data_IF_332202710033
#
_entry.id   IF_332202710033
#
_cell.length_a   1.000
_cell.length_b   1.000
_cell.length_c   1.000
_cell.angle_alpha   90.00
_cell.angle_beta   90.00
_cell.angle_gamma   90.00
#
_symmetry.space_group_name_H-M   'P 1'
#
loop_
_entity.id
_entity.type
_entity.pdbx_description
1 polymer ?
#
# COMPACT_ATOMS: atom_id res chain seq x y z
N UNK A 1 -2.49 1.67 -8.09
CA UNK A 1 -2.74 2.41 -9.20
C UNK A 1 -3.40 1.08 -10.28
N UNK A 2 -3.68 -0.18 -10.49
CA UNK A 2 -4.69 -0.62 -10.99
C UNK A 2 -5.69 -1.48 -10.34
N UNK A 3 -5.58 -0.98 -9.17
CA UNK A 3 -7.38 -1.18 -8.56
C UNK A 3 -8.75 -0.75 -9.00
N UNK A 4 -9.51 -1.50 -9.19
CA UNK A 4 -11.09 -1.82 -9.22
C UNK A 4 -12.01 -1.43 -8.52
N UNK A 5 -13.21 -0.66 -8.56
CA UNK A 5 -14.49 -0.89 -8.18
C UNK A 5 -14.72 -2.32 -7.92
N UNK A 6 -14.36 -3.28 -8.81
CA UNK A 6 -14.78 -4.53 -8.55
C UNK A 6 -13.80 -5.27 -8.11
N UNK A 7 -12.64 -5.20 -7.53
CA UNK A 7 -11.78 -6.13 -6.85
C UNK A 7 -11.93 -5.41 -5.33
N UNK A 8 -12.82 -5.03 -4.97
CA UNK A 8 -13.49 -4.33 -3.57
C UNK A 8 -14.08 -5.00 -3.19
N UNK A 9 -14.58 -6.11 -1.87
CA UNK A 9 -16.18 -6.64 -1.54
C UNK A 9 -16.14 -5.63 0.19
N UNK A 10 -17.31 -4.76 -0.33
CA UNK A 10 -16.95 -3.86 1.28
C UNK A 10 -18.21 -4.68 2.17
N UNK A 11 -18.81 -5.61 2.05
CA UNK A 11 -19.34 -6.84 2.87
C UNK A 11 -18.46 -7.32 3.15
N UNK A 12 -17.70 -7.80 2.87
CA UNK A 12 -16.73 -9.16 4.07
C UNK A 12 -15.52 -8.51 4.23
N UNK A 13 -15.64 -6.70 3.83
CA UNK A 13 -13.93 -5.84 3.72
C UNK A 13 -12.92 -6.46 3.74
N UNK A 14 -12.63 -6.85 2.13
CA UNK A 14 -11.41 -7.64 1.24
C UNK A 14 -11.55 -6.94 0.38
N UNK A 15 -9.56 -6.58 -0.82
CA UNK A 15 -9.23 -6.45 -1.45
C UNK A 15 -8.93 -7.54 -1.83
N UNK A 16 -9.02 -7.26 -3.33
CA UNK A 16 -8.53 -8.65 -4.39
C UNK A 16 -7.33 -7.93 -4.97
N UNK A 17 -6.44 -8.32 -4.69
CA UNK A 17 -4.54 -8.18 -5.62
C UNK A 17 -5.04 -9.03 -6.60
N UNK A 18 -5.24 -9.00 -7.94
CA UNK A 18 -5.64 -9.73 -8.68
C UNK A 18 -4.81 -9.90 -10.19
N UNK A 19 -4.19 -8.38 -10.03
CA UNK A 19 -3.51 -7.46 -11.51
C UNK A 19 -2.96 -6.11 -11.25
N UNK A 20 -1.82 -5.73 -12.13
CA UNK A 20 -0.97 -4.56 -11.66
C UNK A 20 -0.88 -4.03 -13.41
N UNK A 21 -1.04 -2.30 -12.82
CA UNK A 21 -1.08 -1.80 -14.22
C UNK A 21 0.61 -1.17 -14.03
N UNK A 22 0.79 -1.35 -15.40
CA UNK A 22 2.23 -1.30 -15.72
C UNK A 22 2.33 0.01 -16.44
N UNK A 23 3.22 0.84 -16.45
CA UNK A 23 3.39 2.25 -17.31
C UNK A 23 5.09 2.26 -18.06
N UNK A 24 4.60 1.51 -19.31
CA UNK A 24 5.91 1.24 -20.13
C UNK A 24 5.93 1.09 -21.80
N UNK A 25 7.04 1.31 -22.33
CA UNK A 25 6.76 1.16 -23.52
C UNK A 25 6.03 -0.26 -24.26
N UNK A 26 5.61 -0.37 -25.09
CA UNK A 26 4.44 -1.74 -25.38
C UNK A 26 5.47 -2.42 -26.60
N UNK A 27 6.30 -1.54 -27.48
CA UNK A 27 7.30 -1.99 -28.59
C UNK A 27 9.10 -1.02 -28.33
N UNK A 28 10.02 -1.37 -28.68
CA UNK A 28 11.02 -0.76 -28.32
C UNK A 28 10.99 0.74 -29.50
N UNK A 29 11.12 1.82 -28.74
CA UNK A 29 11.03 2.92 -29.17
C UNK A 29 9.55 3.78 -29.62
N UNK A 30 9.04 2.71 -28.86
CA UNK A 30 6.73 3.64 -29.44
C UNK A 30 6.67 4.60 -27.93
N UNK A 31 5.73 5.07 -27.99
CA UNK A 31 5.25 5.90 -26.64
C UNK A 31 5.28 4.57 -25.31
N UNK A 32 5.00 5.00 -24.14
CA UNK A 32 5.07 4.68 -22.61
C UNK A 32 3.30 4.60 -22.96
N UNK A 33 2.94 3.51 -22.60
CA UNK A 33 1.05 3.31 -22.29
C UNK A 33 1.31 2.34 -21.01
N UNK A 34 -0.50 2.45 -20.74
CA UNK A 34 -0.38 1.51 -20.25
C UNK A 34 -1.13 0.40 -19.92
N UNK A 35 -0.55 -0.48 -19.30
CA UNK A 35 -0.87 -2.68 -19.66
C UNK A 35 -1.18 -2.78 -18.17
N UNK A 36 -1.98 -3.70 -18.60
CA UNK A 36 -2.45 -4.73 -17.41
C UNK A 36 -1.79 -5.74 -17.52
N UNK A 37 -0.87 -6.19 -16.26
CA UNK A 37 -0.04 -7.10 -16.00
C UNK A 37 -1.05 -8.24 -15.06
N UNK A 38 -1.32 -9.36 -15.66
CA UNK A 38 -1.94 -10.42 -14.33
C UNK A 38 -0.82 -11.35 -13.78
N UNK A 39 -0.53 -11.43 -12.88
CA UNK A 39 0.45 -12.40 -11.72
C UNK A 39 0.35 -13.49 -12.62
N UNK A 40 1.48 -14.13 -13.55
CA UNK A 40 1.88 -15.50 -13.83
C UNK A 40 1.84 -16.84 -13.10
N UNK A 41 1.43 -16.72 -11.51
CA UNK A 41 1.57 -17.78 -10.66
C UNK A 41 0.40 -16.87 -9.34
N UNK A 42 -0.24 -18.01 -9.41
CA UNK A 42 -1.28 -18.48 -8.29
C UNK A 42 -0.60 -17.22 -6.82
N UNK A 43 0.56 -16.89 -6.50
CA UNK A 43 1.16 -16.19 -5.68
C UNK A 43 1.17 -14.84 -5.41
N UNK A 44 0.74 -14.95 -6.69
CA UNK A 44 0.66 -13.12 -7.32
C UNK A 44 -0.80 -12.46 -6.93
N UNK A 45 -1.67 -13.39 -7.08
CA UNK A 45 -2.76 -13.06 -6.47
C UNK A 45 -3.18 -13.18 -5.26
N UNK A 46 -3.50 -12.20 -4.02
CA UNK A 46 -3.88 -12.40 -2.82
C UNK A 46 -5.29 -11.68 -2.56
N UNK A 47 -5.61 -11.96 -1.60
CA UNK A 47 -6.91 -10.98 -0.72
C UNK A 47 -6.48 -10.58 0.47
N UNK A 48 -6.60 -9.35 0.60
CA UNK A 48 -5.66 -8.41 1.81
C UNK A 48 -7.35 -7.48 2.52
N UNK A 49 -7.29 -7.87 3.65
CA UNK A 49 -8.58 -7.32 4.89
C UNK A 49 -8.25 -5.48 4.55
N UNK A 50 -9.46 -5.35 4.64
CA UNK A 50 -9.81 -3.85 4.23
C UNK A 50 -10.37 -3.13 5.65
N UNK A 51 -9.32 -2.47 6.15
CA UNK A 51 -8.75 -1.66 7.54
C UNK A 51 -10.47 -0.35 7.47
N UNK A 52 -11.46 -0.13 8.50
CA UNK A 52 -12.30 0.81 9.02
C UNK A 52 -12.19 1.79 7.93
N UNK A 53 -10.69 2.31 8.04
CA UNK A 53 -10.44 3.77 7.41
C UNK A 53 -9.91 3.76 5.82
N UNK A 54 -9.50 2.31 5.22
CA UNK A 54 -9.45 2.41 3.52
C UNK A 54 -10.62 1.91 3.50
N UNK A 55 -11.66 1.42 4.17
CA UNK A 55 -13.53 1.18 3.19
C UNK A 55 -14.06 2.69 3.72
N UNK A 56 -13.48 3.51 4.68
CA UNK A 56 -14.61 5.15 4.77
C UNK A 56 -13.38 5.65 3.62
N UNK A 57 -12.49 5.73 3.34
CA UNK A 57 -11.54 6.70 2.20
C UNK A 57 -11.84 6.27 0.96
N UNK A 58 -11.96 4.46 0.56
CA UNK A 58 -12.82 4.12 -0.84
C UNK A 58 -14.09 4.74 -1.23
N UNK A 59 -14.92 4.54 0.29
CA UNK A 59 -16.87 5.19 -0.35
C UNK A 59 -16.59 6.53 -0.60
N UNK A 60 -15.64 7.44 0.29
CA UNK A 60 -15.80 8.71 -0.37
C UNK A 60 -15.13 9.24 -1.68
N UNK A 61 -14.16 8.27 -2.26
CA UNK A 61 -13.44 8.52 -3.54
C UNK A 61 -14.22 7.80 -4.29
N UNK A 62 -15.49 6.63 -4.25
CA UNK A 62 -16.70 6.15 -5.08
C UNK A 62 -17.72 7.40 -5.10
N UNK A 63 -17.84 8.04 -4.28
CA UNK A 63 -19.45 9.28 -4.03
C UNK A 63 -18.33 10.31 -4.97
N UNK A 64 -17.15 11.18 -4.93
CA UNK A 64 -16.40 11.64 -5.66
C UNK A 64 -16.52 11.68 -6.65
N UNK A 65 -16.44 10.30 -7.61
CA UNK A 65 -16.08 9.48 -8.95
C UNK A 65 -17.59 9.71 -9.52
N UNK A 66 -18.49 9.47 -8.92
CA UNK A 66 -19.95 9.47 -9.35
C UNK A 66 -20.29 10.66 -9.40
N UNK A 67 -20.28 11.47 -8.75
CA UNK A 67 -20.47 13.00 -8.49
C UNK A 67 -20.09 14.16 -9.73
N UNK A 68 -18.73 14.11 -9.52
CA UNK A 68 -17.96 15.23 -10.00
C UNK A 68 -17.13 14.33 -11.41
N UNK A 69 -16.66 13.52 -11.43
CA UNK A 69 -15.61 12.45 -12.21
C UNK A 69 -15.85 11.43 -12.55
N UNK A 70 -17.06 10.97 -13.75
CA UNK A 70 -16.85 9.78 -13.84
C UNK A 70 -15.82 8.80 -14.77
N UNK A 71 -15.06 8.69 -14.04
CA UNK A 71 -13.85 7.55 -14.46
C UNK A 71 -14.42 6.38 -16.04
N UNK A 72 -14.16 6.57 -17.17
CA UNK A 72 -14.55 5.61 -18.49
C UNK A 72 -13.21 5.36 -18.82
N UNK A 73 -12.67 5.22 -18.76
CA UNK A 73 -10.79 4.51 -19.57
C UNK A 73 -10.82 3.21 -19.15
N UNK A 74 -10.62 2.32 -20.34
CA UNK A 74 -10.46 1.16 -20.30
C UNK A 74 -9.14 0.68 -20.68
N UNK A 75 -8.29 0.08 -20.41
CA UNK A 75 -7.15 -0.56 -21.01
C UNK A 75 -7.26 -2.13 -20.45
N UNK A 76 -6.82 -2.30 -21.84
CA UNK A 76 -6.37 -4.21 -21.81
C UNK A 76 -7.95 -4.87 -21.52
N UNK A 77 -9.43 -4.43 -21.59
CA UNK A 77 -10.55 -4.89 -21.07
C UNK A 77 -11.01 -4.96 -19.95
N UNK A 78 -10.09 -3.62 -18.86
CA UNK A 78 -10.43 -3.74 -17.60
C UNK A 78 -10.70 -1.90 -17.81
N UNK A 79 -11.78 -1.88 -16.96
CA UNK A 79 -12.38 -0.52 -16.26
C UNK A 79 -12.82 -0.16 -15.26
N UNK A 80 -13.73 0.66 -14.23
CA UNK A 80 -13.88 1.30 -13.10
C UNK A 80 -12.46 0.98 -12.09
N UNK A 81 -11.58 2.05 -12.73
CA UNK A 81 -10.50 1.79 -11.59
C UNK A 81 -10.63 2.71 -10.76
N UNK A 82 -9.91 2.81 -9.80
CA UNK A 82 -10.21 3.44 -7.98
C UNK A 82 -9.19 4.71 -8.78
N UNK A 83 -8.13 4.67 -9.05
CA UNK A 83 -6.98 5.61 -9.06
C UNK A 83 -7.24 6.68 -10.55
N UNK A 84 -8.29 7.12 -10.14
CA UNK A 84 -8.69 8.17 -11.62
C UNK A 84 -8.30 9.73 -11.26
N UNK A 85 -7.58 10.86 -12.59
CA UNK A 85 -7.60 11.82 -12.61
C UNK A 85 -8.77 12.73 -12.73
N UNK A 86 -9.10 14.23 -12.12
CA UNK A 86 -10.34 14.50 -12.70
C UNK A 86 -10.39 14.70 -13.76
N UNK A 87 -10.10 14.29 -14.98
CA UNK A 87 -9.84 14.22 -16.51
C UNK A 87 -10.78 12.41 -17.04
N UNK A 88 -11.34 11.88 -15.58
CA UNK A 88 -10.74 10.44 -16.00
C UNK A 88 -9.99 9.32 -16.21
N UNK A 89 -8.64 9.98 -16.39
CA UNK A 89 -7.66 9.51 -16.58
C UNK A 89 -7.07 8.42 -15.69
N UNK A 90 -5.99 7.89 -16.04
CA UNK A 90 -5.38 6.87 -14.85
C UNK A 90 -4.18 7.76 -14.44
N UNK A 91 -4.33 7.70 -13.05
CA UNK A 91 -3.42 8.06 -12.54
C UNK A 91 -2.02 7.54 -12.03
N UNK A 92 -0.47 7.55 -13.25
CA UNK A 92 0.45 7.26 -12.76
C UNK A 92 1.13 7.00 -11.56
N UNK A 93 2.30 6.09 -11.21
CA UNK A 93 2.78 6.40 -10.09
C UNK A 93 3.69 7.27 -9.73
N UNK A 94 4.20 8.01 -10.93
CA UNK A 94 5.01 9.04 -10.81
C UNK A 94 4.04 10.56 -10.26
N UNK A 95 2.85 10.22 -10.60
CA UNK A 95 1.72 12.02 -10.33
C UNK A 95 1.31 11.73 -8.72
N UNK A 96 1.49 10.21 -8.20
CA UNK A 96 1.15 9.67 -6.96
C UNK A 96 2.51 10.52 -5.87
N UNK A 97 3.79 10.19 -6.22
CA UNK A 97 5.16 10.46 -5.84
C UNK A 97 4.87 12.71 -5.54
N UNK A 98 4.78 12.42 -7.01
CA UNK A 98 4.60 13.91 -7.20
C UNK A 98 3.70 14.96 -6.16
N UNK A 99 2.18 14.23 -5.44
CA UNK A 99 1.53 14.54 -4.92
C UNK A 99 2.08 14.55 -3.24
N UNK A 100 2.63 13.13 -3.03
CA UNK A 100 3.24 12.66 -1.81
C UNK A 100 4.65 14.21 -1.64
N UNK A 101 5.49 14.24 -2.81
CA UNK A 101 6.56 15.47 -2.15
C UNK A 101 5.49 16.47 -2.09
N UNK A 102 4.65 17.24 -3.05
CA UNK A 102 3.70 18.45 -3.00
C UNK A 102 3.09 18.29 -1.25
N UNK A 103 2.95 17.26 -0.52
CA UNK A 103 2.46 17.28 1.02
C UNK A 103 3.41 17.82 1.67
N UNK A 104 4.39 16.84 1.26
CA UNK A 104 5.44 16.83 2.36
C UNK A 104 6.61 18.91 2.56
N UNK A 105 6.29 19.24 0.92
CA UNK A 105 7.12 20.47 1.14
C UNK A 105 6.46 21.19 2.15
N UNK A 106 4.58 21.19 1.59
CA UNK A 106 3.87 22.11 2.09
C UNK A 106 4.10 22.30 3.66
N UNK A 107 3.78 20.63 4.17
CA UNK A 107 4.55 20.34 5.86
C UNK A 107 5.03 20.89 6.56
N UNK A 108 6.85 20.76 5.59
CA UNK A 108 7.65 21.10 6.04
C UNK A 108 7.88 22.53 6.16
N UNK A 109 7.31 23.88 5.20
CA UNK A 109 6.97 24.95 5.27
C UNK A 109 6.46 25.69 6.69
N UNK A 110 5.25 25.18 6.56
CA UNK A 110 4.11 24.74 7.27
C UNK A 110 5.21 24.71 8.99
N UNK A 111 5.77 24.02 9.05
CA UNK A 111 5.89 23.54 10.98
C UNK A 111 7.56 24.21 10.53
N UNK A 112 8.05 24.78 9.94
CA UNK A 112 9.21 25.61 9.77
C UNK A 112 8.74 27.41 10.35
N UNK A 113 7.79 27.62 9.83
CA UNK A 113 7.13 28.85 10.53
C UNK A 113 6.40 28.23 11.60
N UNK A 114 5.99 27.91 11.71
CA UNK A 114 5.24 27.28 13.81
C UNK A 114 6.72 27.23 14.02
N UNK A 115 7.50 26.37 13.98
CA UNK A 115 8.61 26.60 14.94
C UNK A 115 9.33 27.81 15.65
N UNK A 116 9.70 28.46 14.29
CA UNK A 116 10.05 29.84 14.41
C UNK A 116 9.67 30.47 15.32
N UNK A 117 8.53 30.33 15.24
CA UNK A 117 6.92 30.95 16.19
C UNK A 117 7.18 30.80 17.86
N UNK A 118 7.41 29.18 17.68
CA UNK A 118 7.24 28.55 18.98
C UNK A 118 8.47 28.79 19.31
N UNK A 119 9.65 29.11 18.86
CA UNK A 119 11.21 29.18 19.53
C UNK A 119 11.58 28.14 19.69
N UNK A 120 11.29 26.86 19.02
CA UNK A 120 11.81 25.33 18.35
C UNK A 120 12.34 25.11 17.33
N UNK A 121 12.80 23.68 17.70
CA UNK A 121 13.82 23.10 16.35
C UNK A 121 12.90 22.49 15.43
N UNK A 122 12.48 22.61 14.01
CA UNK A 122 11.19 22.53 13.28
C UNK A 122 11.40 20.84 13.41
N UNK A 123 10.37 19.89 13.16
CA UNK A 123 10.43 18.56 12.95
C UNK A 123 9.70 18.37 11.54
N UNK A 124 10.67 18.14 11.12
CA UNK A 124 10.27 18.13 9.07
C UNK A 124 9.82 16.55 9.02
N UNK A 125 9.18 16.58 7.75
CA UNK A 125 9.32 15.24 7.30
C UNK A 125 10.38 14.76 6.40
N UNK A 126 10.82 13.47 6.68
CA UNK A 126 11.99 13.34 5.53
C UNK A 126 11.01 12.87 4.28
N UNK A 127 12.48 12.67 3.08
CA UNK A 127 11.53 12.48 1.87
C UNK A 127 10.97 10.82 1.79
N UNK A 128 9.72 10.54 1.16
CA UNK A 128 9.11 9.60 1.37
C UNK A 128 8.20 9.37 0.07
N UNK A 129 8.29 8.00 -0.49
CA UNK A 129 7.50 7.88 -1.18
C UNK A 129 5.92 6.69 -1.48
N UNK A 130 4.99 6.58 -1.63
CA UNK A 130 3.73 5.30 -1.92
C UNK A 130 5.27 3.86 -1.57
N UNK A 131 6.31 3.81 -1.89
CA UNK A 131 6.79 2.19 -1.46
C UNK A 131 7.48 2.83 -0.18
N UNK A 132 7.77 3.70 0.38
CA UNK A 132 8.22 3.93 1.95
C UNK A 132 6.97 3.48 2.88
N UNK A 133 6.02 4.23 2.20
CA UNK A 133 4.66 4.01 3.19
C UNK A 133 4.37 2.64 3.00
N UNK A 134 4.67 1.41 1.82
CA UNK A 134 4.55 0.25 2.14
C UNK A 134 5.35 -0.75 3.21
N UNK A 135 6.76 -0.08 2.82
CA UNK A 135 7.86 -0.45 4.26
C UNK A 135 7.35 0.10 5.14
N UNK A 136 6.47 1.48 5.71
CA UNK A 136 6.33 1.57 6.74
C UNK A 136 5.17 0.09 7.87
N UNK A 137 3.88 0.21 6.65
CA UNK A 137 3.02 -0.68 6.52
C UNK A 137 3.83 -2.06 7.43
N UNK A 138 4.55 -2.59 6.56
CA UNK A 138 5.09 -3.88 6.49
C UNK A 138 6.08 -4.23 8.08
N UNK A 139 6.48 -2.83 8.52
CA UNK A 139 7.29 -2.95 9.83
C UNK A 139 6.40 -3.21 10.89
N UNK A 140 5.10 -2.31 11.03
CA UNK A 140 4.72 -2.10 11.79
C UNK A 140 3.72 -3.07 12.03
N UNK A 141 3.22 -3.81 10.83
CA UNK A 141 2.54 -4.71 10.92
C UNK A 141 3.30 -5.95 11.60
N UNK A 142 4.18 -5.99 11.15
CA UNK A 142 5.60 -7.39 11.89
C UNK A 142 5.55 -6.68 13.37
N UNK A 143 5.51 -5.80 13.82
CA UNK A 143 5.56 -5.23 15.62
C UNK A 143 4.09 -6.19 16.27
N UNK A 144 3.35 -6.22 15.60
CA UNK A 144 1.91 -6.81 15.79
C UNK A 144 1.84 -8.17 15.56
N UNK A 145 2.14 -8.63 14.24
CA UNK A 145 2.16 -10.40 13.64
C UNK A 145 3.19 -10.93 13.79
N UNK A 146 3.21 -12.29 14.28
CA UNK A 146 4.59 -13.05 14.48
C UNK A 146 4.28 -13.95 13.70
N UNK A 147 3.31 -14.62 12.38
CA UNK A 147 3.55 -15.46 11.58
C UNK A 147 3.74 -14.87 10.71
N UNK A 148 5.25 -15.33 10.42
CA UNK A 148 5.54 -14.78 9.18
C UNK A 148 5.01 -15.36 7.41
N UNK A 149 4.29 -16.40 7.56
CA UNK A 149 3.35 -16.96 6.44
C UNK A 149 2.18 -15.33 6.12
N UNK A 150 1.74 -15.50 7.08
CA UNK A 150 0.11 -14.19 6.84
C UNK A 150 1.17 -13.01 6.68
N UNK A 151 1.79 -12.59 7.42
CA UNK A 151 2.81 -11.11 6.55
C UNK A 151 3.19 -11.30 5.25
N UNK A 152 4.04 -12.43 4.58
CA UNK A 152 4.11 -13.04 3.37
C UNK A 152 2.76 -12.62 2.23
N UNK A 153 1.84 -13.45 2.81
CA UNK A 153 0.73 -13.51 2.13
C UNK A 153 0.13 -12.20 1.74
N UNK A 154 0.00 -11.25 2.67
CA UNK A 154 -0.98 -9.91 3.35
C UNK A 154 0.54 -8.99 2.11
N UNK A 155 1.55 -8.86 2.61
CA UNK A 155 2.84 -8.14 1.46
C UNK A 155 2.65 -8.79 -0.21
N UNK A 156 2.83 -9.84 -0.63
CA UNK A 156 2.81 -10.69 -1.45
C UNK A 156 4.16 -10.50 -2.12
N UNK A 157 4.86 -11.04 -1.01
CA UNK A 157 6.75 -10.74 -1.46
C UNK A 157 6.96 -12.56 -1.63
N UNK A 158 7.47 -12.53 -2.87
CA UNK A 158 7.59 -14.24 -3.58
C UNK A 158 9.10 -14.74 -2.80
N UNK A 159 9.72 -13.76 -1.70
CA UNK A 159 10.87 -14.18 -1.32
C UNK A 159 10.64 -14.12 0.26
N UNK A 160 10.82 -14.57 1.22
CA UNK A 160 11.19 -14.32 2.67
C UNK A 160 12.17 -13.69 3.17
N UNK A 161 13.11 -13.39 2.12
CA UNK A 161 14.62 -12.52 2.24
C UNK A 161 14.09 -10.61 2.68
N UNK A 162 13.08 -10.61 1.61
CA UNK A 162 12.27 -8.95 1.79
C UNK A 162 11.98 -8.80 2.75
N UNK A 163 11.21 -9.85 3.60
CA UNK A 163 10.30 -9.75 4.71
C UNK A 163 11.32 -9.53 5.83
N UNK A 164 12.08 -10.87 5.86
CA UNK A 164 13.22 -11.25 6.90
C UNK A 164 14.45 -9.66 7.33
N UNK A 165 14.94 -8.87 5.70
CA UNK A 165 15.17 -8.14 5.41
C UNK A 165 14.84 -6.45 6.65
N UNK A 166 13.74 -6.56 6.81
CA UNK A 166 12.57 -5.38 7.71
C UNK A 166 13.03 -6.25 9.18
N UNK A 167 12.82 -7.27 9.34
CA UNK A 167 12.99 -8.41 10.44
C UNK A 167 14.08 -8.25 11.56
N UNK A 168 15.13 -7.89 11.04
CA UNK A 168 16.73 -8.35 11.33
C UNK A 168 16.81 -8.25 12.73
N UNK A 169 15.95 -7.86 13.73
CA UNK A 169 16.06 -7.43 15.40
C UNK A 169 14.98 -8.63 15.67
N UNK A 170 15.52 -9.98 15.93
CA UNK A 170 14.90 -10.33 16.87
C UNK A 170 15.45 -10.37 18.40
N UNK A 171 14.88 -9.73 19.24
CA UNK A 171 15.06 -9.53 20.55
C UNK A 171 15.45 -11.07 21.53
N UNK A 172 15.84 -10.95 22.42
CA UNK A 172 16.41 -11.88 23.20
C UNK A 172 15.08 -12.31 24.26
N UNK A 173 13.80 -10.88 24.18
CA UNK A 173 13.06 -10.98 24.87
C UNK A 173 12.02 -12.00 24.58
N UNK A 174 11.53 -11.77 22.46
CA UNK A 174 11.29 -12.50 21.65
C UNK A 174 11.32 -13.74 21.56
N UNK A 175 12.17 -14.30 21.74
CA UNK A 175 12.99 -15.51 21.95
C UNK A 175 12.42 -15.96 23.39
N UNK A 176 12.57 -15.84 24.70
CA UNK A 176 12.38 -16.03 25.92
C UNK A 176 10.46 -16.16 25.82
N UNK A 177 9.67 -15.23 25.36
CA UNK A 177 8.64 -15.44 25.87
C UNK A 177 7.60 -16.23 24.43
N UNK A 178 8.69 -16.75 23.46
CA UNK A 178 8.03 -17.77 22.80
C UNK A 178 8.44 -19.02 22.88
N UNK A 179 9.55 -19.39 23.78
CA UNK A 179 9.99 -20.48 24.34
C UNK A 179 8.71 -20.78 25.56
N UNK A 180 8.33 -20.08 26.35
CA UNK A 180 7.35 -19.25 27.52
C UNK A 180 6.26 -19.99 27.14
N UNK A 181 5.55 -19.17 26.27
CA UNK A 181 4.58 -20.23 25.37
C UNK A 181 4.55 -21.26 25.15
N UNK A 182 5.25 -22.25 24.44
CA UNK A 182 5.73 -23.70 24.38
C UNK A 182 5.52 -24.33 25.27
N UNK A 183 5.80 -24.06 26.58
CA UNK A 183 6.22 -24.34 27.96
C UNK A 183 4.74 -24.74 28.41
N UNK A 184 4.13 -23.88 28.08
CA UNK A 184 2.61 -23.40 28.97
C UNK A 184 1.91 -24.71 28.07
N UNK A 185 1.75 -24.38 26.81
CA UNK A 185 0.80 -25.39 25.88
C UNK A 185 1.43 -26.58 26.55
N UNK A 186 2.60 -27.52 26.96
CA UNK A 186 2.35 -28.50 26.73
C UNK A 186 2.39 -29.15 28.58
N UNK A 187 2.08 -28.13 29.46
CA UNK A 187 1.58 -28.76 30.68
C UNK A 187 -0.27 -28.82 31.13
N UNK A 188 -1.11 -28.92 29.81
CA UNK A 188 -2.02 -29.23 29.21
C UNK A 188 -2.35 -30.91 28.76
N UNK A 189 -0.97 -31.55 28.85
CA UNK A 189 -1.37 -33.15 28.49
C UNK A 189 -0.49 -33.86 29.33
#
# INVERSE_FOLDING_TARGET
>A
MGLRWEDCDFAEKTISINHSLLYRQKEPGGACEFLISTPKTETGIRVIPMATEVKRALEQERQFQTEVCPANIMIDGYSNFIFTSQTGGILSPHTVNRAIERIRTAYNNQETELANQEQREPQLLPHFSAHTLRHTFCARFCEHETNLKVIQEIMGHASITTTMDVYNHVTLEQKIASFKRLGETYKII
#
